data_IF_938812661973
#
_entry.id   IF_938812661973
#
_cell.length_a   1.000
_cell.length_b   1.000
_cell.length_c   1.000
_cell.angle_alpha   90.00
_cell.angle_beta   90.00
_cell.angle_gamma   90.00
#
_symmetry.space_group_name_H-M   'P 1'
#
loop_
_entity.id
_entity.type
_entity.pdbx_description
1 polymer ?
#
# COMPACT_ATOMS: atom_id res chain seq x y z
N UNK A 1 28.38 -38.38 -5.21
CA UNK A 1 27.11 -37.46 -4.75
C UNK A 1 27.61 -36.35 -3.73
N UNK A 2 27.04 -35.39 -4.24
CA UNK A 2 27.38 -34.02 -3.68
C UNK A 2 26.52 -33.92 -2.47
N UNK A 3 27.24 -33.42 -1.04
CA UNK A 3 26.40 -32.99 -0.29
C UNK A 3 25.18 -32.19 -0.79
N UNK A 4 24.17 -32.01 -0.04
CA UNK A 4 22.94 -30.87 -0.17
C UNK A 4 23.70 -29.65 0.58
N UNK A 5 23.73 -28.56 0.20
CA UNK A 5 23.85 -27.18 0.15
C UNK A 5 22.97 -26.59 0.97
N UNK A 6 22.58 -27.20 2.19
CA UNK A 6 21.77 -26.56 2.80
C UNK A 6 21.99 -25.42 2.84
N UNK A 7 21.81 -23.53 2.21
CA UNK A 7 22.05 -22.80 2.74
C UNK A 7 21.07 -22.32 3.45
N UNK A 8 21.49 -21.91 5.10
CA UNK A 8 20.42 -21.01 5.45
C UNK A 8 20.45 -19.78 5.09
N UNK A 9 19.26 -19.30 4.12
CA UNK A 9 19.23 -18.04 4.16
C UNK A 9 19.12 -17.07 5.59
N UNK A 10 19.89 -16.65 5.34
CA UNK A 10 19.86 -15.91 7.06
C UNK A 10 18.69 -14.88 7.05
N UNK A 11 17.95 -15.23 7.56
CA UNK A 11 16.72 -14.64 8.11
C UNK A 11 16.81 -13.51 8.69
N UNK A 12 17.43 -12.37 8.01
CA UNK A 12 17.75 -10.87 8.67
C UNK A 12 16.58 -10.40 9.52
N UNK A 13 16.80 -10.07 10.93
CA UNK A 13 15.76 -10.61 11.85
C UNK A 13 14.21 -9.09 11.38
N UNK A 14 13.41 -9.18 10.80
CA UNK A 14 12.12 -8.34 10.82
C UNK A 14 11.98 -7.81 12.19
N UNK A 15 12.16 -6.70 12.21
CA UNK A 15 11.82 -6.09 13.90
C UNK A 15 10.27 -6.67 13.74
N UNK A 16 9.72 -7.14 14.96
CA UNK A 16 8.93 -7.77 15.61
C UNK A 16 7.52 -6.36 15.79
N UNK A 17 6.14 -6.81 14.49
CA UNK A 17 5.84 -5.18 14.54
C UNK A 17 4.74 -4.75 15.94
N UNK A 18 5.33 -4.12 16.38
CA UNK A 18 4.84 -3.29 17.25
C UNK A 18 2.87 -3.36 17.45
N UNK A 19 2.36 -4.12 18.56
CA UNK A 19 1.06 -3.75 18.03
C UNK A 19 -0.18 -2.81 17.49
N UNK A 20 -0.71 -2.98 16.52
CA UNK A 20 -1.35 -2.19 15.65
C UNK A 20 -0.72 -1.01 14.59
N UNK A 21 0.17 -1.44 13.85
CA UNK A 21 0.94 -0.68 12.37
C UNK A 21 1.64 -2.06 11.79
N UNK A 22 1.13 -2.07 10.33
CA UNK A 22 1.20 -2.93 10.07
C UNK A 22 1.99 -2.30 9.00
N UNK A 23 4.12 -2.84 8.87
CA UNK A 23 4.63 -2.36 7.70
C UNK A 23 4.55 -3.40 6.98
N UNK A 24 4.84 -2.51 5.27
CA UNK A 24 4.92 -3.70 3.95
C UNK A 24 5.88 -2.73 3.39
N UNK A 25 7.47 -3.30 2.87
CA UNK A 25 8.09 -2.64 2.11
C UNK A 25 7.57 -2.82 0.17
N UNK A 26 7.81 -1.82 -0.46
CA UNK A 26 7.03 -1.65 -1.81
C UNK A 26 7.60 -1.01 -2.49
N UNK A 27 8.11 -1.67 -4.15
CA UNK A 27 8.95 -1.17 -4.70
C UNK A 27 8.13 -0.25 -5.84
N UNK A 28 7.17 1.14 -5.05
CA UNK A 28 6.43 1.92 -5.42
C UNK A 28 7.21 3.16 -5.83
N UNK A 29 8.73 3.44 -5.59
CA UNK A 29 8.83 5.02 -5.97
C UNK A 29 9.49 4.62 -7.76
N UNK A 30 9.19 5.25 -8.56
CA UNK A 30 9.78 5.64 -9.61
C UNK A 30 11.02 6.04 -9.90
N UNK A 31 12.01 5.48 -10.06
CA UNK A 31 13.76 5.83 -10.62
C UNK A 31 13.46 6.53 -12.07
N UNK A 32 12.99 5.37 -12.82
CA UNK A 32 13.20 5.63 -14.47
C UNK A 32 11.94 5.11 -15.47
N UNK A 33 11.19 6.36 -16.52
CA UNK A 33 9.96 5.63 -17.07
C UNK A 33 10.56 4.80 -18.78
N UNK A 34 12.09 5.14 -18.54
CA UNK A 34 12.25 4.53 -20.04
C UNK A 34 11.97 2.90 -20.18
N UNK A 35 11.06 3.04 -21.86
CA UNK A 35 10.39 1.87 -21.93
C UNK A 35 11.41 0.48 -21.79
N UNK A 36 12.84 0.53 -21.18
CA UNK A 36 13.83 -0.54 -21.68
C UNK A 36 14.35 -0.44 -20.69
N UNK A 37 14.55 0.75 -19.94
CA UNK A 37 15.10 0.80 -18.06
C UNK A 37 14.35 1.56 -17.20
N UNK A 38 12.98 0.45 -16.95
CA UNK A 38 11.78 1.04 -16.00
C UNK A 38 12.85 0.69 -14.92
N UNK A 39 13.06 1.18 -13.75
CA UNK A 39 13.44 1.14 -12.53
C UNK A 39 12.76 1.66 -11.26
N UNK A 40 12.18 0.80 -10.12
CA UNK A 40 11.53 1.24 -9.10
C UNK A 40 12.47 1.02 -7.93
N UNK A 41 12.53 2.19 -6.92
CA UNK A 41 12.72 1.79 -5.30
C UNK A 41 12.11 1.48 -4.18
N UNK A 42 12.51 0.79 -3.55
CA UNK A 42 11.37 0.20 -2.39
C UNK A 42 11.03 1.42 -1.17
N UNK A 43 10.15 1.84 -0.55
CA UNK A 43 9.47 2.03 0.46
C UNK A 43 8.64 1.34 1.09
N UNK A 44 8.97 1.78 2.63
CA UNK A 44 8.07 1.76 3.79
C UNK A 44 7.20 1.93 3.85
N UNK A 45 5.25 1.07 3.48
CA UNK A 45 4.31 1.97 4.01
C UNK A 45 3.79 1.48 5.33
N UNK A 46 3.49 2.09 6.02
CA UNK A 46 2.38 1.83 7.15
C UNK A 46 1.17 1.73 7.16
N UNK A 47 0.20 0.60 7.02
CA UNK A 47 -1.15 0.37 7.42
C UNK A 47 -1.18 0.31 8.69
N UNK A 48 -2.34 1.22 8.48
CA UNK A 48 -3.43 1.32 9.82
C UNK A 48 -4.22 0.71 9.45
N UNK A 49 -5.67 0.26 10.52
CA UNK A 49 -7.03 0.38 10.49
C UNK A 49 -7.61 1.63 11.28
N UNK A 50 -8.36 2.30 10.45
CA UNK A 50 -9.23 3.46 11.22
C UNK A 50 -11.13 3.17 10.71
N UNK A 51 -11.53 3.59 12.34
CA UNK A 51 -13.08 3.26 12.17
C UNK A 51 -13.85 4.45 11.23
N UNK A 52 -14.34 4.12 9.90
CA UNK A 52 -15.63 5.09 9.26
C UNK A 52 -16.49 5.27 9.26
N UNK A 53 -16.98 6.62 9.65
CA UNK A 53 -18.39 6.88 9.85
C UNK A 53 -19.52 6.51 9.10
N UNK A 54 -20.25 5.71 9.40
CA UNK A 54 -21.38 5.19 8.96
C UNK A 54 -21.79 5.64 8.03
N UNK A 55 -22.37 7.14 7.80
CA UNK A 55 -23.08 8.08 7.11
C UNK A 55 -22.02 8.03 5.30
N UNK A 56 -20.57 7.78 5.51
CA UNK A 56 -20.56 7.67 4.30
C UNK A 56 -20.23 6.50 3.49
N UNK A 57 -20.59 5.41 4.05
CA UNK A 57 -20.96 3.97 3.63
C UNK A 57 -22.65 4.07 2.95
N UNK A 58 -22.80 3.83 1.84
CA UNK A 58 -24.61 3.69 1.54
C UNK A 58 -24.57 2.75 0.34
N UNK A 59 -25.57 2.68 -0.35
CA UNK A 59 -25.84 1.57 -1.36
C UNK A 59 -24.84 1.59 -2.67
N UNK A 60 -24.61 1.15 -3.02
CA UNK A 60 -23.21 0.52 -3.93
C UNK A 60 -23.45 1.93 -5.64
N UNK A 61 -25.28 1.82 -5.91
CA UNK A 61 -25.55 2.12 -7.17
C UNK A 61 -25.88 3.78 -6.44
N UNK A 62 -25.94 4.15 -5.68
CA UNK A 62 -25.57 5.46 -5.19
C UNK A 62 -24.40 6.39 -5.40
N UNK A 63 -23.18 5.32 -5.36
CA UNK A 63 -21.70 5.84 -4.94
C UNK A 63 -20.99 6.86 -6.09
N UNK A 64 -21.46 6.48 -7.69
CA UNK A 64 -20.89 7.56 -8.53
C UNK A 64 -21.60 8.69 -8.06
N UNK A 65 -23.02 8.96 -7.89
CA UNK A 65 -23.45 10.64 -7.73
C UNK A 65 -22.95 11.42 -6.81
N UNK A 66 -22.85 10.65 -5.79
CA UNK A 66 -22.39 11.07 -3.87
C UNK A 66 -20.75 11.85 -4.31
N UNK A 67 -19.95 10.82 -5.09
CA UNK A 67 -18.83 10.95 -5.51
C UNK A 67 -18.74 12.76 -6.82
N UNK A 68 -19.52 12.24 -7.57
CA UNK A 68 -19.95 14.14 -8.32
C UNK A 68 -20.02 15.17 -7.09
N UNK A 69 -21.35 14.80 -6.53
CA UNK A 69 -21.44 15.86 -5.72
C UNK A 69 -21.07 16.50 -4.78
N UNK A 70 -19.77 15.49 -4.25
CA UNK A 70 -18.74 15.92 -3.46
C UNK A 70 -17.90 16.33 -3.93
N UNK A 71 -17.20 16.33 -5.30
CA UNK A 71 -16.45 16.74 -5.91
C UNK A 71 -16.81 18.16 -6.55
N UNK A 72 -18.61 18.90 -6.74
CA UNK A 72 -18.65 19.81 -6.98
C UNK A 72 -18.30 21.13 -5.45
N UNK A 73 -19.08 20.28 -4.57
CA UNK A 73 -18.61 21.16 -3.22
C UNK A 73 -17.45 21.68 -3.17
N UNK A 74 -15.87 20.80 -3.27
CA UNK A 74 -14.81 21.01 -3.25
C UNK A 74 -14.42 22.72 -4.15
N UNK A 75 -14.96 22.77 -4.94
CA UNK A 75 -14.45 22.76 -6.07
C UNK A 75 -14.86 24.96 -6.07
N UNK A 76 -15.84 24.70 -5.33
CA UNK A 76 -16.46 26.14 -4.73
C UNK A 76 -16.20 26.79 -3.16
N UNK A 77 -15.43 25.46 -2.46
CA UNK A 77 -14.74 25.91 -1.10
C UNK A 77 -13.35 26.74 -0.86
#
# INVERSE_FOLDING_TARGET
>A
PPPPHNTPHSATGAPEPATGIDVIEVNDVPVSFHPHHRAHTGRLLHRTVEPLPHHLAGPPHTLIQRLIDYAHGQENA
#
